data_IF_840570204223
#
_entry.id   IF_840570204223
#
_cell.length_a   1.000
_cell.length_b   1.000
_cell.length_c   1.000
_cell.angle_alpha   90.00
_cell.angle_beta   90.00
_cell.angle_gamma   90.00
#
_symmetry.space_group_name_H-M   'P 1'
#
loop_
_entity.id
_entity.type
_entity.pdbx_description
1 polymer ?
#
# COMPACT_ATOMS: atom_id res chain seq x y z
N UNK A 1 -19.30 -12.43 -10.93
CA UNK A 1 -19.91 -13.64 -10.02
C UNK A 1 -21.36 -13.57 -10.64
N UNK A 2 -21.98 -14.97 -11.57
CA UNK A 2 -23.64 -14.36 -11.60
C UNK A 2 -24.14 -15.21 -10.24
N UNK A 3 -24.55 -14.22 -9.71
CA UNK A 3 -25.11 -15.00 -8.21
C UNK A 3 -26.17 -16.24 -8.75
N UNK A 4 -26.17 -17.03 -8.12
CA UNK A 4 -27.04 -18.41 -8.70
C UNK A 4 -28.36 -18.49 -7.91
N UNK A 5 -29.35 -18.07 -8.39
CA UNK A 5 -30.75 -17.69 -7.98
C UNK A 5 -31.32 -18.96 -7.35
N UNK A 6 -30.74 -20.36 -8.12
CA UNK A 6 -31.36 -21.85 -7.83
C UNK A 6 -30.85 -22.69 -8.15
N UNK A 7 -31.17 -23.88 -7.55
CA UNK A 7 -30.10 -25.16 -7.77
C UNK A 7 -30.35 -25.57 -9.00
N UNK A 8 -29.43 -25.36 -9.97
CA UNK A 8 -29.35 -25.94 -11.58
C UNK A 8 -29.75 -27.70 -11.44
N UNK A 9 -30.13 -28.55 -10.71
CA UNK A 9 -30.18 -29.50 -11.21
C UNK A 9 -31.47 -30.07 -10.42
N UNK A 10 -32.02 -28.70 -9.47
CA UNK A 10 -33.80 -29.72 -9.07
C UNK A 10 -34.38 -28.15 -8.91
N UNK A 11 -34.24 -26.55 -9.31
CA UNK A 11 -34.89 -25.90 -8.99
C UNK A 11 -34.93 -25.04 -7.97
N UNK A 12 -34.57 -25.72 -6.80
CA UNK A 12 -35.03 -25.19 -5.18
C UNK A 12 -33.54 -24.07 -5.22
N UNK A 13 -34.51 -22.85 -4.53
CA UNK A 13 -33.85 -21.77 -3.93
C UNK A 13 -32.86 -21.94 -2.46
N UNK A 14 -32.96 -22.93 -1.79
CA UNK A 14 -32.96 -23.69 -1.03
C UNK A 14 -30.81 -23.72 -1.14
N UNK A 15 -30.33 -23.19 -0.96
CA UNK A 15 -28.96 -23.05 -1.07
C UNK A 15 -27.97 -23.11 0.31
N UNK A 16 -27.33 -23.56 0.23
CA UNK A 16 -26.21 -22.69 1.58
C UNK A 16 -25.11 -22.62 1.12
N UNK A 17 -24.23 -21.57 1.92
CA UNK A 17 -23.01 -21.62 1.48
C UNK A 17 -22.20 -22.48 2.16
N UNK A 18 -20.98 -23.04 1.45
CA UNK A 18 -19.90 -23.62 2.65
C UNK A 18 -18.41 -22.84 2.40
N UNK A 19 -17.77 -22.84 3.71
CA UNK A 19 -16.57 -22.38 3.71
C UNK A 19 -15.37 -23.44 2.90
N UNK A 20 -14.78 -22.48 1.87
CA UNK A 20 -13.80 -23.04 1.02
C UNK A 20 -12.62 -23.30 1.41
N UNK A 21 -12.16 -24.11 0.67
CA UNK A 21 -10.90 -24.83 1.49
C UNK A 21 -9.32 -23.54 1.67
N UNK A 22 -8.76 -23.26 2.80
CA UNK A 22 -7.71 -22.50 2.75
C UNK A 22 -6.46 -22.78 1.68
N UNK A 23 -6.10 -21.77 1.20
CA UNK A 23 -4.50 -21.57 0.96
C UNK A 23 -4.13 -20.81 1.15
N UNK A 24 -2.36 -21.14 1.49
CA UNK A 24 -1.18 -20.21 2.22
C UNK A 24 -0.65 -19.88 0.98
N UNK A 25 -0.53 -18.39 0.86
CA UNK A 25 0.05 -17.68 -0.23
C UNK A 25 0.90 -16.74 0.57
N UNK A 26 2.26 -16.56 -0.25
CA UNK A 26 3.38 -16.00 0.48
C UNK A 26 3.85 -15.02 0.10
N UNK A 27 3.63 -13.82 0.78
CA UNK A 27 3.79 -12.37 0.35
C UNK A 27 4.78 -12.00 0.89
N UNK A 28 5.95 -11.44 0.08
CA UNK A 28 7.18 -11.51 0.53
C UNK A 28 7.71 -12.32 1.77
N UNK A 29 7.66 -11.81 3.22
CA UNK A 29 8.04 -13.16 3.92
C UNK A 29 7.11 -12.86 5.18
N UNK A 30 6.24 -13.57 4.60
CA UNK A 30 4.93 -13.35 5.61
C UNK A 30 3.63 -14.49 4.71
N UNK A 31 3.30 -15.19 5.39
CA UNK A 31 2.06 -16.55 4.66
C UNK A 31 0.59 -15.76 5.00
N UNK A 32 -0.04 -15.88 4.28
CA UNK A 32 -1.31 -14.94 4.25
C UNK A 32 -2.56 -16.35 3.48
N UNK A 33 -3.40 -16.22 4.29
CA UNK A 33 -4.62 -17.48 4.10
C UNK A 33 -5.53 -16.86 3.40
N UNK A 34 -6.18 -17.48 2.66
CA UNK A 34 -6.79 -16.65 1.08
C UNK A 34 -7.53 -18.31 1.15
N UNK A 35 -9.62 -18.18 0.79
CA UNK A 35 -10.36 -19.19 -0.04
C UNK A 35 -9.99 -19.62 -1.04
N UNK A 36 -9.69 -20.75 -1.71
CA UNK A 36 -9.22 -21.26 -2.82
C UNK A 36 -10.56 -20.92 -3.76
N UNK A 37 -11.89 -21.81 -2.94
CA UNK A 37 -13.03 -21.76 -3.73
C UNK A 37 -14.02 -21.29 -3.06
N UNK A 38 -15.65 -21.09 -3.61
CA UNK A 38 -16.87 -20.76 -3.04
C UNK A 38 -17.31 -22.10 -3.05
N UNK A 39 -18.13 -22.84 -2.31
CA UNK A 39 -18.68 -23.99 -2.54
C UNK A 39 -20.37 -23.78 -2.59
N UNK A 40 -21.44 -23.86 -2.74
CA UNK A 40 -22.96 -23.97 -2.56
C UNK A 40 -23.51 -24.92 -2.64
N UNK A 41 -24.16 -25.81 -1.76
CA UNK A 41 -24.82 -26.87 -1.82
C UNK A 41 -25.93 -26.64 -1.47
N UNK A 42 -26.91 -27.14 -2.55
CA UNK A 42 -28.29 -27.33 -2.61
C UNK A 42 -29.20 -28.45 -1.32
N UNK A 43 -29.97 -27.79 -0.51
CA UNK A 43 -30.39 -28.49 0.85
C UNK A 43 -31.48 -29.42 0.34
N UNK A 44 -31.82 -29.17 -0.60
CA UNK A 44 -33.33 -29.95 -1.22
C UNK A 44 -32.47 -31.77 -1.94
N UNK A 45 -31.59 -30.85 -2.61
CA UNK A 45 -31.05 -32.46 -3.28
C UNK A 45 -29.77 -32.76 -3.13
N UNK A 46 -28.90 -31.64 -2.24
CA UNK A 46 -27.55 -32.08 -1.79
C UNK A 46 -26.78 -32.00 -2.82
N UNK A 47 -26.81 -31.66 -4.19
CA UNK A 47 -25.96 -31.12 -5.32
C UNK A 47 -24.73 -30.14 -4.48
N UNK A 48 -23.62 -29.96 -4.76
CA UNK A 48 -22.89 -28.78 -4.46
C UNK A 48 -21.93 -28.55 -5.86
N UNK A 49 -22.31 -27.04 -6.10
CA UNK A 49 -21.59 -26.37 -7.28
C UNK A 49 -20.45 -25.45 -6.59
N UNK A 50 -18.71 -25.71 -6.79
CA UNK A 50 -18.19 -25.72 -5.91
C UNK A 50 -16.82 -24.49 -7.50
N UNK A 51 -17.32 -23.04 -7.39
CA UNK A 51 -16.04 -22.71 -8.00
C UNK A 51 -14.69 -22.18 -7.39
N UNK A 52 -13.96 -22.42 -8.11
CA UNK A 52 -12.44 -22.20 -7.83
C UNK A 52 -12.00 -20.75 -8.31
N UNK A 53 -11.41 -19.54 -7.71
CA UNK A 53 -10.66 -18.88 -8.04
C UNK A 53 -9.62 -19.44 -8.91
N UNK A 54 -9.03 -17.96 -9.69
CA UNK A 54 -7.94 -18.35 -10.49
C UNK A 54 -6.56 -17.82 -9.58
N UNK A 55 -5.33 -18.52 -10.11
CA UNK A 55 -4.55 -18.08 -8.77
C UNK A 55 -4.08 -16.36 -9.10
N UNK A 56 -4.48 -15.29 -9.98
CA UNK A 56 -4.09 -14.24 -9.79
C UNK A 56 -5.23 -13.60 -9.08
N UNK A 57 -6.67 -14.32 -8.76
CA UNK A 57 -7.44 -13.48 -8.00
C UNK A 57 -6.68 -13.74 -6.31
N UNK A 58 -6.46 -15.62 -6.31
CA UNK A 58 -5.80 -16.01 -5.08
C UNK A 58 -4.91 -14.69 -4.60
N UNK A 59 -3.66 -14.69 -5.19
CA UNK A 59 -2.61 -13.57 -5.06
C UNK A 59 -3.28 -12.37 -4.69
N UNK A 60 -3.71 -11.66 -5.32
CA UNK A 60 -4.17 -10.22 -5.42
C UNK A 60 -5.24 -10.22 -3.95
N UNK A 61 -6.03 -11.23 -3.50
CA UNK A 61 -6.29 -11.43 -2.10
C UNK A 61 -5.66 -11.43 -1.41
N UNK A 62 -4.29 -12.23 -1.21
CA UNK A 62 -3.27 -11.92 -0.33
C UNK A 62 -2.84 -10.70 -0.22
N UNK A 63 -2.41 -10.59 -1.16
CA UNK A 63 -1.66 -9.24 -1.47
C UNK A 63 -2.63 -7.71 -0.83
N UNK A 64 -4.05 -7.96 -0.84
CA UNK A 64 -4.36 -7.05 -0.43
C UNK A 64 -4.99 -7.21 1.07
N UNK A 65 -4.81 -8.57 2.30
CA UNK A 65 -4.89 -8.54 3.58
C UNK A 65 -3.79 -7.97 3.89
N UNK A 66 -2.60 -8.44 2.82
CA UNK A 66 -1.22 -7.81 3.44
C UNK A 66 -1.65 -6.50 3.52
N UNK A 67 -2.15 -5.84 2.65
CA UNK A 67 -1.79 -4.17 2.51
C UNK A 67 -2.50 -4.04 3.94
N UNK A 68 -3.37 -4.15 4.03
CA UNK A 68 -4.69 -4.28 5.19
C UNK A 68 -3.79 -4.15 6.52
N UNK A 69 -2.76 -5.38 6.92
CA UNK A 69 -2.14 -5.31 8.25
C UNK A 69 -1.07 -4.26 8.16
N UNK A 70 -0.52 -4.21 7.30
CA UNK A 70 0.56 -3.20 7.29
C UNK A 70 0.10 -1.45 7.16
N UNK A 71 -0.97 -1.27 6.63
CA UNK A 71 -1.11 0.01 6.26
C UNK A 71 -1.39 0.78 4.82
N UNK A 72 -0.74 -0.25 3.70
CA UNK A 72 0.22 -0.02 2.93
C UNK A 72 -1.26 1.18 1.83
N UNK A 73 -1.15 1.70 1.00
CA UNK A 73 -1.90 2.44 0.02
C UNK A 73 -2.16 1.40 -0.80
N UNK A 74 -3.51 0.86 -1.18
CA UNK A 74 -4.25 0.14 -2.04
C UNK A 74 -4.29 0.46 -3.47
N UNK A 75 -4.06 0.18 -4.34
CA UNK A 75 -4.21 0.91 -5.86
C UNK A 75 -4.87 1.65 -6.17
N UNK A 76 -6.16 1.83 -5.68
CA UNK A 76 -7.43 2.29 -5.60
C UNK A 76 -6.97 3.76 -4.95
N UNK A 77 -6.70 3.52 -3.84
CA UNK A 77 -5.94 4.76 -3.10
C UNK A 77 -4.92 5.77 -3.79
N UNK A 78 -4.07 4.50 -4.68
CA UNK A 78 -3.12 5.64 -5.57
C UNK A 78 -4.01 6.56 -6.76
N UNK A 79 -4.85 5.55 -7.26
CA UNK A 79 -5.67 6.28 -8.38
C UNK A 79 -6.26 7.73 -7.83
N UNK A 80 -6.79 7.28 -6.76
CA UNK A 80 -7.74 8.71 -6.31
C UNK A 80 -6.84 9.79 -5.97
N UNK A 81 -5.82 9.09 -4.85
CA UNK A 81 -5.17 10.63 -4.79
C UNK A 81 -4.33 11.21 -6.05
N UNK A 82 -3.89 10.39 -7.74
CA UNK A 82 -3.82 11.07 -8.43
C UNK A 82 -4.59 11.65 -9.18
N UNK A 83 -6.09 10.99 -9.15
CA UNK A 83 -7.38 12.14 -9.32
C UNK A 83 -7.43 13.42 -8.87
N UNK A 84 -7.36 13.20 -7.55
CA UNK A 84 -7.49 14.61 -6.50
C UNK A 84 -6.82 15.51 -6.90
N UNK A 85 -5.61 15.61 -7.39
CA UNK A 85 -4.64 17.00 -7.88
C UNK A 85 -4.10 16.42 -9.42
N UNK A 86 -5.21 15.70 -9.76
CA UNK A 86 -5.54 16.33 -11.33
C UNK A 86 -3.83 16.06 -12.11
N UNK A 87 -3.22 14.69 -11.50
CA UNK A 87 -2.21 14.65 -11.80
C UNK A 87 -1.97 13.65 -13.13
N UNK A 88 -1.53 13.61 -13.88
CA UNK A 88 -0.36 12.92 -15.09
C UNK A 88 0.16 11.82 -14.45
N UNK A 89 0.54 10.53 -15.36
CA UNK A 89 1.55 10.03 -15.11
C UNK A 89 2.81 10.86 -14.21
N UNK A 90 3.48 11.79 -15.91
CA UNK A 90 4.95 12.39 -15.34
C UNK A 90 4.45 13.51 -14.50
N UNK A 91 3.16 14.25 -14.38
CA UNK A 91 2.86 15.08 -13.43
C UNK A 91 3.25 14.03 -11.44
N UNK A 92 3.13 12.94 -11.37
CA UNK A 92 3.09 11.96 -10.36
C UNK A 92 4.45 11.92 -9.80
N UNK A 93 5.21 11.30 -11.25
CA UNK A 93 7.14 11.44 -11.25
C UNK A 93 7.42 12.54 -10.74
N UNK A 94 7.24 13.38 -11.07
CA UNK A 94 8.10 15.06 -10.54
C UNK A 94 7.57 15.61 -9.57
N UNK A 95 6.38 14.96 -8.85
CA UNK A 95 5.97 14.99 -7.24
C UNK A 95 6.71 14.60 -6.54
N UNK A 96 6.91 13.39 -6.91
CA UNK A 96 7.52 12.46 -6.24
C UNK A 96 8.58 11.39 -6.01
N UNK A 97 9.40 11.56 -7.48
CA UNK A 97 10.67 11.05 -7.95
C UNK A 97 10.11 9.45 -8.52
N UNK A 98 8.84 8.80 -8.19
CA UNK A 98 8.94 7.79 -8.60
C UNK A 98 8.36 7.31 -9.94
N UNK A 99 9.45 6.89 -10.85
CA UNK A 99 8.91 6.53 -12.31
C UNK A 99 7.55 6.02 -13.00
N UNK A 100 7.14 6.03 -13.71
CA UNK A 100 5.84 6.03 -14.37
C UNK A 100 5.51 4.36 -14.56
N UNK A 101 6.59 3.74 -14.89
CA UNK A 101 6.79 2.38 -14.62
C UNK A 101 6.60 1.92 -13.68
N UNK A 102 6.75 2.41 -12.43
CA UNK A 102 7.12 1.62 -11.63
C UNK A 102 5.34 1.74 -10.54
N UNK A 103 5.28 3.74 -11.25
CA UNK A 103 3.99 3.88 -10.27
C UNK A 103 2.41 3.07 -11.20
N UNK A 104 3.09 2.63 -12.77
CA UNK A 104 1.96 1.50 -13.29
C UNK A 104 1.67 0.42 -12.83
N UNK A 105 3.09 -0.31 -12.08
CA UNK A 105 3.00 -1.54 -11.27
C UNK A 105 2.72 -1.61 -9.81
N UNK A 106 2.59 -0.45 -9.26
CA UNK A 106 1.24 -0.25 -8.07
C UNK A 106 0.17 0.26 -8.69
N UNK A 107 -0.27 0.95 -9.54
CA UNK A 107 -1.13 0.27 -9.59
C UNK A 107 -2.33 -0.52 -10.16
N UNK A 108 -1.66 -2.16 -11.01
CA UNK A 108 -1.73 -3.01 -11.24
C UNK A 108 -1.88 -3.67 -9.87
N UNK A 109 -1.42 -3.53 -8.77
CA UNK A 109 -1.26 -4.14 -7.62
C UNK A 109 0.19 -4.83 -7.24
N UNK A 110 1.05 -4.10 -7.49
CA UNK A 110 2.54 -4.66 -6.76
C UNK A 110 2.19 -3.82 -5.88
N UNK A 111 3.14 -4.52 -4.94
CA UNK A 111 3.32 -3.72 -3.06
C UNK A 111 4.47 -3.16 -3.16
N UNK A 112 4.51 -1.90 -2.65
CA UNK A 112 5.93 -0.49 -2.77
C UNK A 112 6.84 -1.02 -1.70
N UNK A 113 7.79 -0.72 -1.76
CA UNK A 113 9.23 -0.80 -1.06
C UNK A 113 8.44 0.10 0.24
N UNK A 114 9.02 -0.16 1.25
CA UNK A 114 8.98 0.35 2.71
C UNK A 114 9.24 2.35 2.59
N UNK A 115 9.97 2.28 1.67
CA UNK A 115 10.39 4.19 1.59
C UNK A 115 9.51 4.16 0.80
N UNK A 116 9.16 4.06 -0.60
CA UNK A 116 7.49 4.67 -0.99
C UNK A 116 6.19 4.47 -0.22
N UNK A 117 6.13 3.27 0.29
CA UNK A 117 4.77 3.67 1.61
C UNK A 117 4.76 4.55 2.42
N UNK A 118 5.56 4.89 2.68
CA UNK A 118 5.87 6.11 3.99
C UNK A 118 5.91 7.53 3.02
N UNK A 119 6.20 7.66 1.56
CA UNK A 119 6.35 8.58 0.67
C UNK A 119 5.11 8.73 0.69
N UNK A 120 3.70 7.66 0.04
CA UNK A 120 2.54 7.66 -0.38
C UNK A 120 1.94 7.83 0.69
N UNK A 121 2.04 6.74 1.50
CA UNK A 121 1.33 7.55 3.11
C UNK A 121 1.48 8.86 3.59
N UNK A 122 2.30 9.66 3.59
CA UNK A 122 2.51 11.27 4.04
C UNK A 122 2.15 11.86 3.03
N UNK A 123 2.22 11.51 1.46
CA UNK A 123 1.42 12.68 0.70
C UNK A 123 -0.13 12.74 0.65
N UNK A 124 -0.59 11.66 0.82
CA UNK A 124 -2.02 11.40 1.33
C UNK A 124 -2.63 11.38 1.73
N UNK A 125 -1.64 11.76 3.31
CA UNK A 125 -2.72 12.18 4.85
C UNK A 125 -2.15 13.73 4.78
N UNK A 126 -1.57 14.40 3.76
CA UNK A 126 -0.87 15.83 4.50
C UNK A 126 -0.61 16.87 2.90
N UNK A 127 -1.97 17.01 2.44
CA UNK A 127 -1.78 18.38 1.71
C UNK A 127 -0.81 19.36 1.21
N UNK A 128 -0.48 19.81 2.24
CA UNK A 128 0.14 20.91 2.49
C UNK A 128 1.35 20.69 2.05
N UNK A 129 1.68 19.38 2.07
CA UNK A 129 3.52 18.98 1.85
C UNK A 129 3.34 18.57 0.18
N UNK A 130 2.16 18.54 -0.16
CA UNK A 130 1.34 18.22 -1.55
C UNK A 130 1.50 19.72 -2.19
N UNK A 131 0.77 20.23 -1.70
CA UNK A 131 1.09 21.46 -2.40
C UNK A 131 2.77 22.33 -2.49
N UNK A 132 3.48 22.20 -0.91
CA UNK A 132 4.48 23.21 -0.88
C UNK A 132 5.76 22.44 -2.28
N UNK A 133 5.82 20.68 -2.47
CA UNK A 133 6.04 20.30 -3.11
C UNK A 133 6.21 20.80 -4.67
N UNK A 134 4.71 21.14 -5.03
CA UNK A 134 4.17 21.17 -6.44
C UNK A 134 4.77 22.84 -6.84
N UNK A 135 4.83 23.92 -5.06
CA UNK A 135 5.05 25.31 -5.32
C UNK A 135 6.18 25.36 -5.43
N UNK A 136 7.11 24.39 -5.01
CA UNK A 136 8.47 24.52 -5.64
C UNK A 136 9.17 24.20 -6.60
N UNK A 137 8.61 23.69 -7.19
CA UNK A 137 8.86 22.89 -8.29
C UNK A 137 8.59 23.29 -9.90
N UNK A 138 9.75 23.63 -10.13
CA UNK A 138 8.95 24.43 -11.72
C UNK A 138 8.54 23.97 -12.83
N UNK A 139 8.65 22.34 -12.97
CA UNK A 139 7.78 21.92 -13.78
C UNK A 139 5.94 22.44 -13.48
N UNK A 140 5.39 22.39 -12.62
CA UNK A 140 4.40 22.95 -11.67
C UNK A 140 3.72 24.25 -12.35
N UNK A 141 2.53 24.41 -13.04
CA UNK A 141 2.24 25.37 -13.26
C UNK A 141 1.12 25.90 -11.90
N UNK A 142 1.52 27.20 -11.48
CA UNK A 142 1.03 27.46 -9.91
C UNK A 142 0.04 27.70 -10.05
N UNK A 143 -0.54 28.45 -11.12
CA UNK A 143 -1.95 28.98 -11.26
C UNK A 143 -3.01 27.81 -11.62
N UNK A 144 -2.63 26.79 -11.97
CA UNK A 144 -3.27 25.50 -12.43
C UNK A 144 -3.32 24.81 -11.10
N UNK A 145 -2.59 24.73 -10.36
CA UNK A 145 -2.44 23.81 -9.26
C UNK A 145 -3.71 24.73 -7.69
N UNK A 146 -3.53 26.15 -7.48
CA UNK A 146 -3.73 26.89 -7.13
C UNK A 146 -5.00 26.75 -7.29
N UNK A 147 -6.30 26.71 -8.27
CA UNK A 147 -7.65 26.84 -8.71
C UNK A 147 -8.01 24.81 -8.23
N UNK A 148 -7.01 23.72 -8.11
CA UNK A 148 -7.37 22.68 -7.76
C UNK A 148 -7.45 22.85 -6.15
N UNK A 149 -6.47 23.14 -5.36
CA UNK A 149 -6.34 23.38 -3.65
C UNK A 149 -7.28 24.03 -3.37
N UNK A 150 -8.17 25.37 -4.27
CA UNK A 150 -9.31 26.01 -3.50
C UNK A 150 -10.51 26.04 -3.83
N UNK A 151 -10.57 24.69 -4.51
CA UNK A 151 -12.07 23.92 -4.40
C UNK A 151 -12.03 22.88 -3.58
N UNK A 152 -10.72 22.74 -2.99
CA UNK A 152 -10.76 21.46 -1.21
C UNK A 152 -10.84 22.91 -0.24
N UNK A 153 -11.79 21.59 0.77
CA UNK A 153 -12.58 22.87 1.83
C UNK A 153 -11.25 22.23 3.00
N UNK A 154 -10.28 22.87 3.30
CA UNK A 154 -9.51 22.71 4.07
C UNK A 154 -10.27 22.92 5.68
N UNK A 155 -11.06 22.77 5.84
CA UNK A 155 -12.05 22.71 7.32
C UNK A 155 -12.16 21.32 7.46
N UNK A 156 -12.08 20.41 6.26
CA UNK A 156 -12.38 18.96 6.42
C UNK A 156 -11.24 18.15 6.69
N UNK A 157 -10.34 18.91 6.54
CA UNK A 157 -8.52 18.10 6.61
C UNK A 157 -7.98 18.60 8.02
N UNK A 158 -8.16 19.62 8.62
CA UNK A 158 -7.95 19.97 9.97
C UNK A 158 -8.88 18.93 11.04
N UNK A 159 -9.91 18.58 10.65
CA UNK A 159 -10.86 17.90 11.47
C UNK A 159 -9.78 16.51 11.85
N UNK A 160 -9.85 16.09 10.28
CA UNK A 160 -9.18 14.71 10.25
C UNK A 160 -7.79 14.31 10.85
N UNK A 161 -7.10 15.50 10.37
CA UNK A 161 -5.54 15.29 11.27
C UNK A 161 -5.54 15.80 12.72
N UNK A 162 -6.72 16.73 13.31
CA UNK A 162 -6.55 16.29 14.78
C UNK A 162 -7.34 15.10 15.22
N UNK A 163 -7.94 14.15 14.35
CA UNK A 163 -8.52 12.97 14.71
C UNK A 163 -7.40 11.80 14.76
N UNK A 164 -6.82 12.07 13.92
CA UNK A 164 -5.18 11.01 13.33
C UNK A 164 -4.46 11.40 14.78
N UNK A 165 -3.85 12.93 14.89
CA UNK A 165 -3.13 13.27 15.99
C UNK A 165 -3.26 12.57 17.83
N UNK A 166 -4.98 12.90 17.42
CA UNK A 166 -5.08 12.72 19.20
C UNK A 166 -5.28 10.83 19.36
N UNK A 167 -5.15 10.13 18.07
CA UNK A 167 -5.63 8.26 18.06
C UNK A 167 -3.99 8.09 17.97
N UNK A 168 -2.87 8.76 18.01
CA UNK A 168 -1.60 8.46 18.11
C UNK A 168 -1.05 8.09 19.36
N UNK A 169 -0.71 6.98 20.06
CA UNK A 169 -0.24 6.91 21.29
C UNK A 169 1.07 7.92 21.26
N UNK A 170 0.50 8.75 22.90
CA UNK A 170 1.45 9.61 23.52
C UNK A 170 2.98 9.04 23.29
N UNK A 171 4.00 9.69 22.34
CA UNK A 171 5.63 9.33 22.44
C UNK A 171 6.07 9.59 24.03
N UNK A 172 6.56 8.29 24.14
CA UNK A 172 7.22 8.10 25.31
C UNK A 172 8.52 8.84 25.08
N UNK A 173 8.88 9.76 25.96
CA UNK A 173 10.05 10.23 25.97
C UNK A 173 11.60 9.62 25.86
N UNK A 174 11.77 9.66 24.65
CA UNK A 174 13.15 9.57 23.92
C UNK A 174 13.54 9.75 25.19
N UNK A 175 14.66 8.52 25.89
CA UNK A 175 15.55 8.46 26.66
C UNK A 175 16.69 8.94 26.13
N UNK A 176 17.30 9.67 27.14
CA UNK A 176 18.48 10.54 25.76
C UNK A 176 19.15 9.42 25.10
N UNK A 177 19.84 9.47 23.84
CA UNK A 177 20.89 8.95 23.11
C UNK A 177 22.19 9.41 23.47
N UNK A 178 23.07 8.79 24.10
CA UNK A 178 24.31 8.64 24.26
C UNK A 178 24.90 9.14 23.06
N UNK A 179 25.88 10.14 23.22
CA UNK A 179 26.80 10.25 21.86
C UNK A 179 27.89 9.29 22.05
N UNK A 180 27.57 8.44 20.99
CA UNK A 180 28.98 7.69 20.66
C UNK A 180 30.19 8.32 19.98
N UNK A 181 30.75 8.50 20.86
CA UNK A 181 32.14 9.09 20.14
C UNK A 181 32.77 8.40 19.01
N UNK A 182 33.28 8.54 17.85
CA UNK A 182 33.57 7.84 16.95
C UNK A 182 35.20 8.05 17.63
N UNK A 183 36.34 6.90 18.36
CA UNK A 183 37.33 7.50 18.66
C UNK A 183 38.01 7.05 17.20
N UNK A 184 38.78 8.04 17.05
CA UNK A 184 39.55 7.93 15.40
C UNK A 184 40.75 6.80 15.93
N UNK A 185 40.52 5.41 15.07
CA UNK A 185 41.71 4.56 15.01
C UNK A 185 42.88 5.17 14.39
N UNK A 186 44.52 4.76 15.02
CA UNK A 186 45.55 5.40 14.11
C UNK A 186 46.22 4.15 12.91
N UNK A 187 46.18 5.33 12.22
CA UNK A 187 46.55 4.93 10.87
C UNK A 187 47.79 4.20 11.07
N UNK A 188 47.96 2.81 10.92
CA UNK A 188 49.14 1.84 10.71
C UNK A 188 50.43 2.28 9.65
N UNK A 189 51.16 2.76 9.77
CA UNK A 189 52.09 2.97 9.22
C UNK A 189 53.11 1.62 8.70
N UNK A 190 53.22 1.01 7.36
CA UNK A 190 54.07 -0.12 7.38
C UNK A 190 55.06 0.77 6.17
N UNK A 191 56.31 1.09 6.74
CA UNK A 191 57.31 0.85 5.82
C UNK A 191 58.16 0.21 6.14
N UNK A 192 58.57 -1.10 5.40
CA UNK A 192 59.95 -1.30 5.10
C UNK A 192 61.25 -1.48 6.35
N UNK A 193 61.38 -2.74 6.30
CA UNK A 193 62.59 -3.31 5.91
C UNK A 193 62.99 -4.76 6.25
N UNK A 194 63.73 -5.62 5.30
CA UNK A 194 65.07 -6.58 5.60
C UNK A 194 64.82 -7.83 5.99
N UNK A 195 65.17 -9.16 5.80
CA UNK A 195 66.48 -10.07 5.44
C UNK A 195 66.70 -10.66 6.63
N UNK A 196 67.39 -11.68 6.69
CA UNK A 196 67.93 -12.90 7.30
C UNK A 196 66.78 -13.86 8.00
N UNK A 197 67.04 -15.37 8.33
CA UNK A 197 68.05 -16.31 7.53
C UNK A 197 67.27 -17.60 7.37
#
# INVERSE_FOLDING_TARGET
MRELTGCPLCGSEDLTKEIGKKEIIKIRNEKIEVISNNSIQCDSCKESITSFKSEDELINEARQIYREKKNIPSPTDIINFKKQYNLGFRDFEELTGIANKTLQRYIKGAIPDPSTVKLLVLLMNDPEIVVSLMSSNPYFDKQKFQSIIREWDFGVYSEKREKFESQQPLKTKQSPRKKNQWQQHPKKNSTDHLLAA
#
